data_IF_836103707693
#
_entry.id   IF_836103707693
#
_cell.length_a   1.000
_cell.length_b   1.000
_cell.length_c   1.000
_cell.angle_alpha   90.00
_cell.angle_beta   90.00
_cell.angle_gamma   90.00
#
_symmetry.space_group_name_H-M   'P 1'
#
loop_
_entity.id
_entity.type
_entity.pdbx_description
1 polymer ?
#
# COMPACT_ATOMS: atom_id res chain seq x y z
N UNK A 1 -1.54 39.28 -6.05
CA UNK A 1 -0.93 40.69 -5.73
C UNK A 1 -0.20 41.47 -6.73
N UNK A 2 -0.41 42.76 -6.02
CA UNK A 2 -0.80 44.08 -7.43
C UNK A 2 1.13 43.88 -7.65
N UNK A 3 1.98 43.73 -6.65
CA UNK A 3 3.78 43.96 -7.18
C UNK A 3 4.48 42.79 -7.97
N UNK A 4 3.55 42.13 -8.70
CA UNK A 4 4.29 41.14 -8.82
C UNK A 4 3.87 40.68 -10.29
N UNK A 5 3.22 41.37 -10.80
CA UNK A 5 3.29 41.11 -12.42
C UNK A 5 3.82 41.53 -13.67
N UNK A 6 4.86 42.09 -12.93
CA UNK A 6 6.23 42.59 -13.72
C UNK A 6 7.17 41.38 -13.80
N UNK A 7 7.39 40.62 -12.47
CA UNK A 7 8.51 39.89 -12.76
C UNK A 7 8.21 38.40 -12.81
N UNK A 8 7.05 38.08 -13.52
CA UNK A 8 6.14 36.81 -13.87
C UNK A 8 6.85 35.99 -14.68
N UNK A 9 7.57 36.51 -15.50
CA UNK A 9 8.53 35.67 -16.55
C UNK A 9 9.74 35.61 -15.97
N UNK A 10 10.44 36.54 -14.65
CA UNK A 10 11.55 36.13 -14.08
C UNK A 10 11.88 34.72 -12.86
N UNK A 11 12.63 33.93 -13.33
CA UNK A 11 12.87 32.23 -12.24
C UNK A 11 12.88 32.82 -11.11
N UNK A 12 13.50 34.10 -10.58
CA UNK A 12 13.52 34.59 -9.21
C UNK A 12 12.34 35.36 -8.70
N UNK A 13 11.24 35.28 -9.50
CA UNK A 13 9.94 35.92 -9.08
C UNK A 13 9.83 35.18 -7.97
N UNK A 14 9.89 34.12 -7.37
CA UNK A 14 9.28 33.32 -6.30
C UNK A 14 10.58 33.35 -5.24
N UNK A 15 11.37 33.98 -5.59
CA UNK A 15 12.37 34.28 -4.19
C UNK A 15 11.89 35.86 -3.82
N UNK A 16 11.24 36.45 -4.38
CA UNK A 16 10.73 37.94 -3.94
C UNK A 16 9.86 37.60 -2.97
N UNK A 17 8.84 36.63 -3.78
CA UNK A 17 8.02 36.70 -2.81
C UNK A 17 7.84 35.94 -1.77
N UNK A 18 9.45 35.33 -1.59
CA UNK A 18 9.30 34.65 0.05
C UNK A 18 10.08 35.52 0.48
N UNK A 19 10.43 36.89 0.31
CA UNK A 19 10.84 37.92 1.27
C UNK A 19 10.02 38.37 2.31
N UNK A 20 8.64 38.05 2.00
CA UNK A 20 7.55 38.70 3.13
C UNK A 20 7.18 37.47 3.35
N UNK A 21 6.58 37.43 4.90
CA UNK A 21 5.33 36.24 5.20
C UNK A 21 4.19 37.47 5.30
N UNK A 22 3.23 36.98 4.57
CA UNK A 22 1.90 37.56 4.13
C UNK A 22 0.42 36.91 4.86
N UNK A 23 -0.19 37.70 5.31
CA UNK A 23 -0.98 36.93 5.61
C UNK A 23 -2.18 37.46 5.17
N UNK A 24 -2.80 36.46 4.15
CA UNK A 24 -4.16 36.27 3.22
C UNK A 24 -5.35 36.74 3.80
N UNK A 25 -5.46 36.76 5.38
CA UNK A 25 -6.67 36.81 5.91
C UNK A 25 -7.06 38.59 5.94
N UNK A 26 -5.61 38.93 6.77
CA UNK A 26 -5.33 40.45 7.42
C UNK A 26 -4.73 41.41 6.23
N UNK A 27 -4.28 40.52 5.05
CA UNK A 27 -3.70 41.67 4.08
C UNK A 27 -2.67 42.40 4.59
N UNK A 28 -1.88 41.90 5.62
CA UNK A 28 -0.29 42.34 6.39
C UNK A 28 0.92 41.33 5.46
N UNK A 29 1.52 42.22 4.86
CA UNK A 29 2.80 41.29 4.89
C UNK A 29 3.92 42.03 5.89
N UNK A 30 4.86 41.15 6.82
CA UNK A 30 5.92 40.92 7.46
C UNK A 30 7.28 40.92 6.83
N UNK A 31 8.27 41.29 7.15
CA UNK A 31 9.60 40.77 6.42
C UNK A 31 9.90 39.35 6.75
N UNK A 32 10.28 38.50 6.30
CA UNK A 32 10.94 37.14 6.50
C UNK A 32 12.09 37.51 6.93
N UNK A 33 12.63 36.20 7.94
CA UNK A 33 13.66 36.48 8.70
C UNK A 33 15.08 36.29 7.66
N UNK A 34 15.13 35.77 6.32
CA UNK A 34 16.28 36.14 5.27
C UNK A 34 16.50 37.54 5.18
N UNK A 35 15.49 38.58 5.40
CA UNK A 35 15.77 40.11 5.34
C UNK A 35 16.81 40.53 6.97
N UNK A 36 16.84 39.47 7.79
CA UNK A 36 17.41 40.45 9.11
C UNK A 36 18.38 39.96 9.21
N UNK A 37 18.31 37.82 9.48
CA UNK A 37 19.76 37.53 9.73
C UNK A 37 20.46 36.54 8.44
N UNK A 38 21.36 35.89 8.62
CA UNK A 38 21.81 34.43 8.19
C UNK A 38 20.77 33.75 8.38
N UNK A 39 20.50 32.62 7.47
CA UNK A 39 19.28 31.73 8.01
C UNK A 39 19.93 30.36 7.34
N UNK A 40 20.91 30.01 6.55
CA UNK A 40 20.62 29.04 5.68
C UNK A 40 22.18 28.21 6.70
N UNK A 41 23.28 28.93 7.02
CA UNK A 41 24.34 28.74 7.66
C UNK A 41 25.24 27.27 7.00
N UNK A 42 26.13 27.22 7.04
CA UNK A 42 27.52 25.94 7.00
C UNK A 42 27.43 24.94 7.56
N UNK A 43 26.85 23.97 6.73
CA UNK A 43 26.84 22.49 6.92
C UNK A 43 28.28 21.44 7.02
N UNK A 44 29.16 21.66 7.63
CA UNK A 44 30.65 20.91 6.84
C UNK A 44 30.23 19.44 6.79
N UNK A 45 30.74 18.75 6.29
CA UNK A 45 30.42 16.95 5.85
C UNK A 45 31.20 16.37 7.37
N UNK A 46 30.13 15.37 7.21
CA UNK A 46 30.78 14.52 8.77
C UNK A 46 32.02 13.42 7.71
N UNK A 47 33.07 13.93 8.45
CA UNK A 47 34.30 13.20 8.09
C UNK A 47 34.61 11.90 8.97
N UNK A 48 34.04 11.51 10.23
CA UNK A 48 34.73 10.82 11.35
C UNK A 48 33.55 10.79 12.32
N UNK A 49 33.29 9.23 12.73
CA UNK A 49 32.72 9.31 13.90
C UNK A 49 32.87 8.29 14.51
N UNK A 50 32.29 8.38 16.32
CA UNK A 50 33.11 7.49 17.21
C UNK A 50 32.60 6.04 17.34
N UNK A 51 31.43 6.09 17.19
CA UNK A 51 30.60 4.70 16.88
C UNK A 51 30.13 3.71 15.79
N UNK A 52 29.90 2.58 15.56
CA UNK A 52 29.02 2.51 14.22
C UNK A 52 27.60 2.59 14.39
N UNK A 53 26.53 3.09 15.49
CA UNK A 53 25.37 3.29 15.49
C UNK A 53 25.55 4.81 14.85
N UNK A 54 26.25 5.93 15.50
CA UNK A 54 26.34 7.23 14.07
C UNK A 54 26.84 7.23 13.30
N UNK A 55 27.63 6.08 12.73
CA UNK A 55 27.96 5.99 11.65
C UNK A 55 26.68 5.60 10.79
N UNK A 56 25.74 4.81 11.05
CA UNK A 56 24.84 4.04 10.81
C UNK A 56 23.72 5.22 10.40
N UNK A 57 23.24 6.19 11.38
CA UNK A 57 22.81 7.29 11.37
C UNK A 57 23.28 8.21 10.45
N UNK A 58 24.67 8.51 9.96
CA UNK A 58 24.86 9.24 8.65
C UNK A 58 24.61 8.96 7.74
N UNK A 59 25.24 7.64 7.14
CA UNK A 59 24.87 6.34 6.54
C UNK A 59 22.81 6.76 6.02
N UNK A 60 21.80 6.86 6.77
CA UNK A 60 20.61 6.98 6.84
C UNK A 60 20.65 8.05 6.22
N UNK A 61 20.98 8.94 6.62
CA UNK A 61 21.08 10.55 6.34
C UNK A 61 21.17 10.85 5.29
N UNK A 62 22.72 10.04 4.56
CA UNK A 62 23.52 10.58 3.53
C UNK A 62 23.57 9.94 2.38
N UNK A 63 22.64 8.89 2.37
CA UNK A 63 22.72 8.08 1.51
C UNK A 63 21.17 7.06 1.45
N UNK A 64 20.69 7.35 2.21
CA UNK A 64 19.21 6.66 2.57
C UNK A 64 19.10 5.29 2.74
N UNK A 65 20.77 4.54 3.01
CA UNK A 65 20.53 3.42 2.96
C UNK A 65 21.34 2.85 4.14
N UNK A 66 21.40 1.39 4.37
CA UNK A 66 22.48 1.13 5.40
C UNK A 66 23.77 0.76 4.67
N UNK A 67 24.90 1.54 4.13
CA UNK A 67 26.01 1.30 3.32
C UNK A 67 27.46 1.03 4.62
N UNK A 68 27.47 -0.01 4.63
CA UNK A 68 28.86 -0.61 5.39
C UNK A 68 30.00 -0.11 5.10
N UNK A 69 30.21 -0.29 3.55
CA UNK A 69 31.44 0.22 3.64
C UNK A 69 31.85 1.91 3.70
N UNK A 70 31.03 2.81 3.65
CA UNK A 70 30.79 4.20 4.28
C UNK A 70 30.77 4.64 5.45
N UNK A 71 30.26 3.88 6.37
CA UNK A 71 30.28 3.69 8.23
C UNK A 71 31.61 3.13 8.47
N UNK A 72 32.44 1.95 7.81
CA UNK A 72 33.64 1.67 7.76
C UNK A 72 34.31 2.78 7.55
N UNK A 73 34.82 2.95 6.72
CA UNK A 73 35.37 4.51 6.14
C UNK A 73 35.16 5.69 7.24
N UNK A 74 34.03 6.06 7.91
CA UNK A 74 33.61 7.10 8.58
C UNK A 74 34.40 6.68 9.96
N UNK A 75 34.43 5.10 10.15
CA UNK A 75 34.82 4.55 11.88
C UNK A 75 36.00 4.63 12.03
N UNK A 76 36.68 4.03 10.61
CA UNK A 76 38.07 3.41 10.50
C UNK A 76 38.49 2.18 11.19
N UNK A 77 36.98 1.36 11.13
CA UNK A 77 36.97 0.33 11.61
C UNK A 77 36.56 -0.90 10.12
N UNK A 78 37.22 -2.06 10.35
CA UNK A 78 36.38 -3.28 9.15
C UNK A 78 35.12 -3.33 9.31
N UNK A 79 34.48 -3.28 7.92
CA UNK A 79 33.33 -4.08 7.98
C UNK A 79 32.95 -5.26 9.33
N UNK A 80 33.52 -5.98 9.39
CA UNK A 80 33.23 -7.19 9.99
C UNK A 80 32.32 -6.79 11.60
N UNK A 81 33.82 -5.53 12.15
CA UNK A 81 33.53 -5.03 13.27
C UNK A 81 32.36 -4.07 13.68
N UNK A 82 31.86 -3.43 12.60
CA UNK A 82 31.21 -2.85 12.53
C UNK A 82 29.20 -3.69 12.63
N UNK A 83 29.94 -4.22 11.66
CA UNK A 83 28.52 -5.40 11.69
C UNK A 83 27.96 -5.53 13.36
N UNK A 84 29.14 -6.51 13.75
CA UNK A 84 29.24 -6.96 15.27
C UNK A 84 29.03 -5.73 16.18
N UNK A 85 29.23 -4.42 16.02
CA UNK A 85 28.84 -3.36 16.75
C UNK A 85 27.66 -2.76 16.36
N UNK A 86 26.83 -2.97 15.38
CA UNK A 86 25.73 -2.87 14.95
C UNK A 86 24.65 -3.68 15.42
N UNK A 87 24.88 -4.93 15.68
CA UNK A 87 24.28 -5.89 16.55
C UNK A 87 22.74 -6.32 15.94
N UNK A 88 21.84 -5.44 16.66
CA UNK A 88 20.33 -5.87 16.70
C UNK A 88 20.19 -4.32 15.89
N UNK A 89 21.01 -3.44 15.59
CA UNK A 89 20.21 -2.30 14.62
C UNK A 89 20.21 -2.63 13.30
N UNK A 90 20.88 -3.98 12.79
CA UNK A 90 20.66 -4.34 11.38
C UNK A 90 20.42 -5.12 11.49
N UNK A 91 19.81 -5.90 10.39
CA UNK A 91 19.99 -7.34 9.69
C UNK A 91 20.14 -7.76 8.49
N UNK A 92 20.66 -8.70 7.82
CA UNK A 92 21.11 -9.35 6.55
C UNK A 92 19.65 -10.01 5.93
N UNK A 93 19.16 -9.44 5.28
CA UNK A 93 17.52 -10.10 4.13
C UNK A 93 18.89 -11.56 4.15
N UNK A 94 17.98 -12.93 4.16
CA UNK A 94 17.92 -13.94 3.25
C UNK A 94 17.78 -13.75 1.93
N UNK A 95 16.64 -12.95 1.27
CA UNK A 95 16.08 -12.95 0.12
C UNK A 95 16.81 -11.86 -0.98
N UNK A 96 17.17 -10.34 -0.23
CA UNK A 96 17.55 -9.30 -1.31
C UNK A 96 19.12 -9.91 -0.73
N UNK A 97 19.79 -10.43 -0.30
CA UNK A 97 20.68 -10.68 0.17
C UNK A 97 21.19 -8.87 0.93
N UNK A 98 20.64 -7.59 0.98
CA UNK A 98 20.98 -6.82 1.57
C UNK A 98 20.87 -6.58 3.32
N UNK A 99 21.80 -5.47 3.67
CA UNK A 99 21.35 -4.85 4.80
C UNK A 99 20.41 -4.37 5.13
N UNK A 100 20.05 -4.48 6.01
CA UNK A 100 18.42 -3.63 6.57
C UNK A 100 18.26 -2.70 7.53
N UNK A 101 17.81 -1.75 8.45
CA UNK A 101 17.52 -1.21 9.39
C UNK A 101 16.31 -2.33 10.46
N UNK A 102 16.72 -2.29 11.19
CA UNK A 102 15.48 -3.22 12.15
C UNK A 102 14.43 -2.65 11.86
N UNK A 103 14.14 -1.73 11.84
CA UNK A 103 12.72 -1.24 12.11
C UNK A 103 11.82 -1.82 10.64
N UNK A 104 13.24 -2.19 9.54
CA UNK A 104 12.71 -2.26 7.55
C UNK A 104 12.50 -3.67 8.26
N UNK A 105 13.82 -4.54 8.24
CA UNK A 105 13.52 -5.92 8.55
C UNK A 105 12.59 -6.75 9.07
N UNK A 106 12.26 -5.82 10.86
CA UNK A 106 11.56 -6.74 11.79
C UNK A 106 9.51 -6.53 11.00
N UNK A 107 9.77 -5.57 10.21
CA UNK A 107 8.25 -4.91 9.58
C UNK A 107 7.51 -5.87 8.06
N UNK A 108 6.70 -5.40 7.73
CA UNK A 108 5.95 -6.34 6.69
C UNK A 108 5.16 -7.53 7.28
N UNK A 109 5.90 -8.55 6.29
CA UNK A 109 4.66 -10.10 6.53
C UNK A 109 6.30 -10.66 7.15
N UNK A 110 5.90 -10.46 8.75
CA UNK A 110 7.11 -10.95 9.58
C UNK A 110 7.32 -12.66 9.84
N UNK A 111 5.73 -12.89 9.45
CA UNK A 111 5.72 -14.96 9.51
C UNK A 111 6.86 -15.50 8.40
N UNK A 112 6.24 -14.45 7.04
CA UNK A 112 6.64 -15.24 5.54
C UNK A 112 8.02 -15.04 5.86
N UNK A 113 8.85 -13.76 6.46
CA UNK A 113 10.15 -13.56 6.50
C UNK A 113 10.88 -14.47 8.19
N UNK A 114 9.92 -15.34 8.78
CA UNK A 114 10.90 -15.79 10.08
C UNK A 114 10.86 -17.25 9.34
N UNK A 115 9.81 -17.72 8.43
CA UNK A 115 10.33 -19.13 7.41
C UNK A 115 11.19 -19.25 6.24
N UNK A 116 11.54 -18.07 6.00
CA UNK A 116 12.74 -17.42 4.97
C UNK A 116 13.90 -17.89 5.89
N UNK A 117 13.93 -16.85 6.86
CA UNK A 117 15.09 -16.98 7.85
C UNK A 117 15.60 -18.40 8.45
N UNK A 118 14.40 -19.11 8.99
CA UNK A 118 14.67 -20.70 9.42
C UNK A 118 15.21 -21.34 7.96
N UNK A 119 14.67 -21.55 7.01
CA UNK A 119 15.15 -21.85 6.04
C UNK A 119 16.58 -21.35 5.36
N UNK A 120 17.08 -20.18 5.70
CA UNK A 120 18.15 -20.03 4.67
C UNK A 120 19.64 -20.71 5.78
N UNK A 121 19.58 -21.22 7.16
CA UNK A 121 20.35 -21.82 7.92
C UNK A 121 20.95 -20.80 9.01
N UNK A 122 22.35 -21.81 9.87
CA UNK A 122 22.42 -20.93 11.02
C UNK A 122 22.85 -19.95 11.18
N UNK A 123 23.64 -19.11 9.92
CA UNK A 123 24.15 -17.85 9.79
C UNK A 123 22.67 -16.83 9.73
N UNK A 124 21.75 -17.17 9.82
CA UNK A 124 20.22 -16.12 10.17
C UNK A 124 19.64 -16.81 11.39
N UNK A 125 20.06 -17.43 12.11
CA UNK A 125 19.86 -18.02 13.50
C UNK A 125 19.25 -16.93 14.33
N UNK A 126 19.63 -15.54 14.47
CA UNK A 126 19.40 -14.24 14.61
C UNK A 126 18.83 -13.22 14.15
N UNK A 127 17.97 -13.78 12.73
CA UNK A 127 16.85 -13.30 12.15
C UNK A 127 15.72 -13.95 12.52
N UNK A 128 15.74 -15.27 12.64
CA UNK A 128 14.99 -16.50 12.86
C UNK A 128 14.67 -16.00 14.53
N UNK A 129 15.41 -15.61 15.66
CA UNK A 129 14.61 -15.37 17.01
C UNK A 129 14.38 -14.64 17.29
N UNK A 130 14.98 -13.35 16.72
CA UNK A 130 13.72 -11.81 16.65
C UNK A 130 12.79 -11.85 16.06
N UNK A 131 12.83 -12.58 14.85
CA UNK A 131 11.33 -12.57 14.10
C UNK A 131 10.04 -13.38 14.83
N UNK A 132 10.75 -14.06 15.58
CA UNK A 132 9.70 -15.00 16.70
C UNK A 132 9.78 -14.05 17.56
N UNK A 133 10.02 -13.18 18.20
CA UNK A 133 9.94 -12.11 19.12
C UNK A 133 8.73 -11.47 18.57
N UNK A 134 8.95 -11.02 17.93
CA UNK A 134 8.20 -9.80 16.83
C UNK A 134 6.72 -10.17 16.08
N UNK A 135 6.40 -11.53 16.37
CA UNK A 135 5.12 -11.91 15.93
C UNK A 135 3.67 -11.34 16.29
N UNK A 136 3.06 -10.57 15.36
CA UNK A 136 1.27 -10.16 15.62
C UNK A 136 1.12 -11.82 17.01
N UNK A 137 0.31 -10.90 17.79
CA UNK A 137 -0.28 -11.84 18.78
C UNK A 137 -1.42 -12.57 17.74
N UNK A 138 -1.45 -14.37 17.65
CA UNK A 138 -2.39 -14.90 16.99
C UNK A 138 -4.09 -14.42 17.52
N UNK A 139 -5.04 -14.03 16.61
CA UNK A 139 -5.98 -13.97 16.63
C UNK A 139 -6.75 -15.29 17.16
N UNK A 140 -7.69 -14.74 18.10
CA UNK A 140 -8.15 -15.91 18.87
C UNK A 140 -9.38 -16.34 18.29
N UNK A 141 -9.84 -18.03 18.09
CA UNK A 141 -11.11 -18.41 17.51
C UNK A 141 -12.25 -17.62 17.36
N UNK A 142 -12.72 -16.80 18.51
CA UNK A 142 -14.16 -15.73 18.72
C UNK A 142 -14.10 -14.75 18.20
N UNK A 143 -12.95 -14.36 17.87
CA UNK A 143 -12.43 -12.44 16.68
C UNK A 143 -11.62 -13.30 15.29
N UNK A 144 -12.35 -13.98 14.80
CA UNK A 144 -11.87 -14.84 13.52
C UNK A 144 -13.55 -14.85 12.85
N UNK A 145 -13.74 -13.81 11.96
CA UNK A 145 -15.00 -14.16 11.06
C UNK A 145 -15.09 -15.28 9.81
N UNK A 146 -15.30 -16.09 10.59
CA UNK A 146 -15.32 -17.43 9.24
C UNK A 146 -16.51 -17.91 9.04
N UNK A 147 -16.86 -17.11 7.82
CA UNK A 147 -18.32 -17.20 7.44
C UNK A 147 -17.94 -18.18 5.79
N UNK A 148 -19.30 -18.55 5.30
CA UNK A 148 -19.41 -19.39 4.39
C UNK A 148 -18.87 -18.26 3.43
N UNK A 149 -18.20 -18.79 1.62
CA UNK A 149 -17.28 -18.20 1.06
C UNK A 149 -15.87 -17.02 1.21
N UNK A 150 -15.59 -17.42 2.70
CA UNK A 150 -14.30 -17.32 3.00
C UNK A 150 -13.15 -17.82 2.06
N UNK A 151 -12.56 -17.18 1.49
CA UNK A 151 -11.50 -17.61 0.52
C UNK A 151 -10.18 -18.54 1.40
N UNK A 152 -10.38 -18.23 2.81
CA UNK A 152 -8.89 -19.11 3.29
C UNK A 152 -9.53 -19.96 3.95
N UNK A 153 -10.56 -20.31 4.20
CA UNK A 153 -10.80 -21.81 4.30
C UNK A 153 -10.97 -22.80 3.35
N UNK A 154 -10.31 -23.59 3.31
CA UNK A 154 -9.94 -25.11 2.70
C UNK A 154 -11.42 -25.80 2.37
N UNK A 155 -11.17 -25.93 0.73
CA UNK A 155 -12.51 -26.79 0.39
C UNK A 155 -12.72 -27.97 0.88
N UNK A 156 -11.85 -28.75 1.21
CA UNK A 156 -12.23 -29.81 2.52
C UNK A 156 -13.12 -29.76 3.43
N UNK A 157 -12.35 -28.37 4.19
CA UNK A 157 -13.42 -27.92 5.53
C UNK A 157 -14.95 -27.82 5.03
N UNK A 158 -15.55 -27.00 3.64
CA UNK A 158 -16.70 -26.63 2.85
C UNK A 158 -17.86 -28.08 3.08
N UNK A 159 -16.87 -29.02 2.46
CA UNK A 159 -17.05 -30.41 1.44
C UNK A 159 -17.58 -31.11 2.94
N UNK A 160 -16.55 -30.97 3.89
CA UNK A 160 -17.16 -32.06 5.05
C UNK A 160 -18.32 -30.99 5.68
N UNK A 161 -18.50 -29.58 5.74
CA UNK A 161 -19.71 -28.95 6.59
C UNK A 161 -20.51 -29.51 5.36
N UNK A 162 -21.02 -29.88 4.17
CA UNK A 162 -21.76 -30.13 3.35
C UNK A 162 -22.23 -31.06 3.95
N UNK A 163 -21.11 -32.66 3.77
CA UNK A 163 -21.68 -33.54 4.09
C UNK A 163 -22.69 -34.06 5.35
N UNK A 164 -21.57 -32.95 5.91
CA UNK A 164 -22.85 -33.10 7.96
C UNK A 164 -23.83 -32.31 7.42
N UNK A 165 -23.89 -31.50 7.01
CA UNK A 165 -25.51 -30.80 6.85
C UNK A 165 -26.70 -31.58 6.29
N UNK A 166 -26.32 -32.55 5.37
CA UNK A 166 -27.03 -33.10 4.54
C UNK A 166 -27.31 -34.59 4.92
N UNK A 167 -26.38 -35.11 5.85
CA UNK A 167 -26.22 -36.11 6.28
C UNK A 167 -25.54 -37.39 5.02
N UNK A 168 -24.87 -37.09 4.28
CA UNK A 168 -24.29 -37.81 3.13
C UNK A 168 -23.15 -38.22 3.27
N UNK A 169 -22.30 -38.75 2.25
CA UNK A 169 -21.05 -39.59 2.05
C UNK A 169 -20.04 -37.68 1.54
N UNK A 170 -18.99 -37.23 1.95
CA UNK A 170 -18.63 -36.22 1.39
C UNK A 170 -18.68 -36.46 -0.38
N UNK A 171 -18.55 -37.71 -0.87
CA UNK A 171 -18.41 -37.96 -2.01
C UNK A 171 -19.68 -37.80 -3.02
N UNK A 172 -20.62 -37.54 -2.74
CA UNK A 172 -22.17 -37.06 -2.47
C UNK A 172 -22.20 -35.94 -2.90
N UNK A 173 -21.90 -34.43 -1.91
CA UNK A 173 -20.85 -33.02 -2.28
C UNK A 173 -19.72 -32.30 -2.71
N UNK A 174 -19.39 -32.85 -3.78
CA UNK A 174 -18.09 -32.04 -4.09
C UNK A 174 -18.17 -30.91 -4.00
N UNK A 175 -16.87 -29.93 -3.77
CA UNK A 175 -17.05 -28.53 -2.99
C UNK A 175 -15.61 -28.23 -4.07
N UNK A 176 -15.58 -27.40 -4.75
CA UNK A 176 -14.32 -26.47 -5.50
C UNK A 176 -15.02 -25.46 -5.18
N UNK A 177 -13.22 -24.77 -5.06
CA UNK A 177 -13.10 -23.17 -4.52
C UNK A 177 -12.38 -22.77 -5.84
N UNK A 178 -12.79 -22.10 -7.28
CA UNK A 178 -11.57 -21.30 -8.89
C UNK A 178 -11.18 -20.00 -7.59
N UNK A 179 -10.15 -20.22 -7.28
CA UNK A 179 -9.38 -19.19 -6.40
C UNK A 179 -9.25 -17.82 -7.31
N UNK A 180 -9.37 -18.03 -8.27
CA UNK A 180 -8.73 -16.52 -9.43
C UNK A 180 -10.36 -15.61 -9.41
N UNK A 181 -10.92 -16.56 -9.66
CA UNK A 181 -12.87 -15.95 -9.55
C UNK A 181 -13.04 -15.73 -8.28
N UNK A 182 -12.92 -16.13 -7.79
CA UNK A 182 -13.39 -16.52 -5.99
C UNK A 182 -14.93 -17.03 -6.22
N UNK A 183 -14.90 -17.81 -7.03
CA UNK A 183 -16.28 -18.34 -7.52
C UNK A 183 -16.25 -20.15 -6.56
N UNK A 184 -17.24 -20.10 -5.87
CA UNK A 184 -17.43 -22.05 -5.11
C UNK A 184 -18.34 -22.66 -6.40
N UNK A 185 -18.27 -24.05 -5.99
CA UNK A 185 -19.35 -24.78 -7.15
C UNK A 185 -19.39 -26.01 -5.88
N UNK A 186 -20.41 -26.23 -5.96
CA UNK A 186 -20.85 -27.47 -5.16
C UNK A 186 -22.00 -28.31 -6.13
N UNK A 187 -21.22 -29.46 -6.89
CA UNK A 187 -21.87 -30.57 -7.61
C UNK A 187 -21.82 -31.62 -7.23
N UNK A 188 -23.64 -31.24 -6.20
CA UNK A 188 -24.36 -32.44 -5.11
C UNK A 188 -24.81 -33.17 -6.28
N UNK A 189 -24.49 -34.65 -5.86
CA UNK A 189 -25.49 -36.00 -6.41
C UNK A 189 -27.03 -35.47 -6.40
N UNK A 190 -27.33 -36.74 -6.39
CA UNK A 190 -28.94 -36.99 -6.48
C UNK A 190 -29.32 -37.60 -5.10
N UNK A 191 -27.87 -38.02 -4.20
CA UNK A 191 -28.31 -38.65 -3.12
C UNK A 191 -28.54 -37.61 -2.15
N UNK A 192 -27.56 -36.34 -2.14
CA UNK A 192 -27.21 -35.05 -1.80
C UNK A 192 -28.56 -34.39 -1.80
N UNK A 193 -28.99 -34.26 -2.88
CA UNK A 193 -30.45 -33.30 -3.44
C UNK A 193 -31.63 -33.96 -2.38
N UNK A 194 -31.76 -34.91 -2.87
CA UNK A 194 -33.05 -36.13 -1.87
C UNK A 194 -32.98 -36.00 -0.52
N UNK A 195 -32.18 -35.41 0.10
CA UNK A 195 -31.94 -35.66 1.61
C UNK A 195 -33.20 -35.03 1.86
N UNK A 196 -33.47 -35.55 3.30
CA UNK A 196 -34.32 -34.84 4.19
C UNK A 196 -34.13 -33.53 4.62
N UNK A 197 -32.93 -33.41 5.02
CA UNK A 197 -31.78 -32.36 5.39
C UNK A 197 -31.75 -31.55 4.15
N UNK A 198 -31.56 -31.73 2.90
CA UNK A 198 -31.50 -30.97 1.79
C UNK A 198 -33.20 -30.31 1.24
N UNK A 199 -34.38 -30.96 1.16
CA UNK A 199 -35.46 -30.86 0.80
C UNK A 199 -36.73 -29.80 1.99
N UNK A 200 -36.14 -30.69 3.11
CA UNK A 200 -36.69 -29.65 4.54
C UNK A 200 -36.33 -28.88 5.32
N UNK A 201 -35.16 -29.39 5.84
CA UNK A 201 -34.66 -28.70 7.14
C UNK A 201 -33.84 -27.82 6.73
N UNK A 202 -32.95 -27.88 5.45
CA UNK A 202 -32.55 -26.60 5.22
C UNK A 202 -32.58 -26.19 4.04
N UNK A 203 -33.72 -26.41 3.27
CA UNK A 203 -34.17 -26.27 1.94
C UNK A 203 -35.82 -25.94 2.50
N UNK A 204 -36.83 -25.90 0.84
CA UNK A 204 -37.76 -25.92 0.85
C UNK A 204 -38.27 -26.04 -0.77
N UNK A 205 -39.97 -26.87 -0.53
CA UNK A 205 -39.99 -27.19 -2.12
C UNK A 205 -39.84 -26.67 -2.96
N UNK A 206 -39.13 -25.29 -3.43
CA UNK A 206 -38.89 -24.55 -4.14
C UNK A 206 -37.45 -23.62 -4.16
N UNK A 207 -37.15 -24.11 -3.07
CA UNK A 207 -35.54 -23.51 -3.27
C UNK A 207 -34.48 -25.06 -2.35
N UNK A 208 -33.98 -25.83 -3.05
CA UNK A 208 -33.41 -26.83 -2.77
C UNK A 208 -32.14 -26.59 -1.54
N UNK A 209 -31.82 -27.42 -0.39
CA UNK A 209 -30.79 -26.92 0.27
C UNK A 209 -29.43 -27.01 0.24
N UNK A 210 -29.31 -27.63 -1.15
CA UNK A 210 -27.44 -27.40 -1.78
C UNK A 210 -27.61 -26.24 -2.41
N UNK A 211 -28.45 -25.74 -3.15
CA UNK A 211 -28.78 -24.70 -3.64
C UNK A 211 -28.37 -23.69 -2.92
N UNK A 212 -29.19 -23.63 -2.19
CA UNK A 212 -28.89 -22.66 -0.96
C UNK A 212 -27.44 -22.15 -0.48
N UNK A 213 -26.62 -23.88 0.04
CA UNK A 213 -25.43 -23.43 0.43
C UNK A 213 -25.06 -22.63 -0.56
N UNK A 214 -24.60 -23.44 -1.73
CA UNK A 214 -23.73 -22.78 -3.03
C UNK A 214 -24.54 -21.45 -3.64
N UNK A 215 -25.09 -20.94 -3.36
CA UNK A 215 -25.56 -19.23 -3.40
C UNK A 215 -24.61 -18.60 -2.01
N UNK A 216 -24.77 -19.39 -0.78
CA UNK A 216 -24.12 -18.95 0.33
C UNK A 216 -22.59 -18.50 0.24
N UNK A 217 -21.97 -19.94 -0.30
CA UNK A 217 -20.74 -19.70 -1.10
C UNK A 217 -20.20 -18.92 -1.70
N UNK A 218 -21.12 -18.11 -2.60
CA UNK A 218 -20.84 -17.22 -3.60
C UNK A 218 -21.34 -15.92 -2.92
N UNK A 219 -22.11 -15.81 -1.91
CA UNK A 219 -22.17 -14.58 -1.10
C UNK A 219 -23.26 -14.19 -1.83
N UNK A 220 -24.27 -14.75 -2.48
CA UNK A 220 -25.86 -14.95 -2.71
C UNK A 220 -26.83 -14.85 -2.04
N UNK A 221 -27.93 -13.89 -2.61
CA UNK A 221 -29.34 -14.11 -1.70
C UNK A 221 -30.27 -15.22 -2.65
N UNK A 222 -30.83 -16.00 -1.78
CA UNK A 222 -31.45 -16.65 -3.15
C UNK A 222 -33.02 -15.78 -3.38
N UNK A 223 -33.76 -15.55 -4.27
CA UNK A 223 -34.75 -14.90 -5.13
C UNK A 223 -35.61 -15.67 -5.64
N UNK A 224 -36.74 -15.96 -5.07
CA UNK A 224 -37.68 -16.73 -6.13
C UNK A 224 -38.39 -16.20 -6.93
N UNK A 225 -39.46 -16.38 -8.30
CA UNK A 225 -39.70 -16.40 -9.12
C UNK A 225 -41.33 -17.14 -9.25
N UNK A 226 -42.15 -16.54 -9.48
CA UNK A 226 -43.34 -17.31 -10.11
C UNK A 226 -43.45 -16.54 -11.72
N UNK A 227 -43.95 -17.64 -12.46
CA UNK A 227 -43.97 -17.31 -13.56
C UNK A 227 -45.90 -16.85 -14.08
N UNK A 228 -46.12 -15.89 -14.47
CA UNK A 228 -47.27 -15.73 -14.82
C UNK A 228 -47.56 -15.34 -16.27
N UNK A 229 -48.28 -16.34 -16.75
CA UNK A 229 -49.30 -16.08 -18.37
C UNK A 229 -50.20 -14.91 -18.11
N UNK A 230 -49.74 -13.65 -19.36
CA UNK A 230 -50.45 -12.59 -19.02
C UNK A 230 -50.88 -12.86 -20.69
N UNK A 231 -51.16 -13.49 -21.05
CA UNK A 231 -51.57 -14.25 -22.46
C UNK A 231 -50.49 -13.49 -23.86
N UNK A 232 -49.72 -12.91 -23.89
CA UNK A 232 -49.28 -12.61 -24.83
C UNK A 232 -47.34 -12.93 -24.51
N UNK A 233 -46.88 -12.35 -23.03
CA UNK A 233 -46.02 -12.87 -22.68
C UNK A 233 -45.88 -13.99 -21.06
N UNK A 234 -44.66 -14.75 -20.98
CA UNK A 234 -44.16 -14.93 -19.85
C UNK A 234 -43.82 -13.69 -18.74
N UNK A 235 -44.45 -13.31 -18.02
CA UNK A 235 -44.16 -12.69 -16.53
C UNK A 235 -43.17 -13.27 -15.82
N UNK A 236 -42.29 -12.86 -14.99
CA UNK A 236 -41.25 -13.51 -14.28
C UNK A 236 -41.99 -12.65 -12.59
N UNK A 237 -42.64 -12.93 -11.73
CA UNK A 237 -42.95 -11.94 -10.89
C UNK A 237 -42.04 -12.33 -9.04
N UNK A 238 -41.65 -11.59 -8.78
CA UNK A 238 -40.57 -12.18 -7.62
C UNK A 238 -41.74 -12.91 -6.49
N UNK A 239 -41.92 -14.23 -6.42
CA UNK A 239 -42.54 -14.73 -4.58
C UNK A 239 -42.03 -14.44 -3.81
N UNK A 240 -42.79 -13.09 -2.53
CA UNK A 240 -42.37 -12.66 -1.83
C UNK A 240 -42.58 -13.70 -0.47
N UNK A 241 -43.08 -14.59 -0.33
CA UNK A 241 -42.97 -15.76 0.60
C UNK A 241 -42.31 -16.82 0.48
N UNK A 242 -41.98 -17.21 -0.81
CA UNK A 242 -41.42 -18.71 -1.18
C UNK A 242 -39.60 -17.85 -0.86
N UNK A 243 -38.95 -16.60 -1.06
CA UNK A 243 -37.88 -15.83 -1.30
C UNK A 243 -37.75 -15.75 0.11
N UNK A 244 -38.86 -15.41 0.94
CA UNK A 244 -38.59 -15.08 2.62
C UNK A 244 -38.41 -16.72 3.30
N UNK A 245 -39.00 -17.35 2.69
CA UNK A 245 -38.70 -18.67 3.49
C UNK A 245 -37.48 -19.36 2.92
N UNK A 246 -36.75 -19.40 1.98
CA UNK A 246 -35.54 -19.67 1.01
C UNK A 246 -34.57 -18.83 1.99
N UNK A 247 -34.54 -17.40 2.33
CA UNK A 247 -33.57 -16.79 2.82
C UNK A 247 -33.23 -16.99 4.10
N UNK A 248 -34.57 -17.54 5.12
CA UNK A 248 -34.56 -17.96 6.26
C UNK A 248 -33.90 -19.33 6.46
N UNK A 249 -34.26 -20.34 5.89
CA UNK A 249 -33.22 -21.74 5.54
C UNK A 249 -31.82 -21.16 5.07
N UNK A 250 -31.55 -20.24 4.17
CA UNK A 250 -29.98 -19.79 4.12
C UNK A 250 -29.29 -19.08 5.33
N UNK A 251 -30.29 -18.61 6.06
CA UNK A 251 -29.12 -18.19 7.17
C UNK A 251 -29.62 -18.86 8.12
N UNK A 252 -29.75 -20.07 8.49
CA UNK A 252 -29.98 -21.33 9.26
C UNK A 252 -28.57 -22.47 9.15
N UNK A 253 -28.48 -22.20 7.51
CA UNK A 253 -27.33 -23.12 6.59
C UNK A 253 -26.13 -22.13 7.29
N UNK A 254 -25.72 -20.71 7.31
CA UNK A 254 -24.68 -19.94 8.30
C UNK A 254 -24.47 -20.28 9.29
N UNK A 255 -25.76 -19.98 10.00
CA UNK A 255 -25.33 -20.74 12.08
C UNK A 255 -25.32 -21.84 12.12
N UNK A 256 -25.32 -22.76 11.28
CA UNK A 256 -24.82 -24.08 11.41
C UNK A 256 -23.44 -24.16 10.89
N UNK A 257 -22.93 -23.38 9.94
CA UNK A 257 -21.80 -23.36 9.31
C UNK A 257 -20.49 -23.19 10.51
N UNK A 258 -21.16 -21.45 11.34
CA UNK A 258 -20.32 -20.79 12.55
C UNK A 258 -20.47 -21.81 13.73
N UNK A 259 -21.20 -22.95 14.04
CA UNK A 259 -20.96 -23.88 14.87
C UNK A 259 -20.47 -24.93 14.48
N UNK A 260 -20.07 -25.56 13.42
CA UNK A 260 -19.59 -26.50 12.94
C UNK A 260 -18.01 -25.81 12.87
N UNK A 261 -17.48 -24.43 12.14
CA UNK A 261 -15.96 -24.50 12.63
C UNK A 261 -15.66 -24.76 13.19
N UNK A 262 -15.92 -24.08 14.69
CA UNK A 262 -15.66 -24.25 16.18
C UNK A 262 -15.68 -25.66 17.04
N UNK A 263 -16.34 -26.03 16.36
CA UNK A 263 -17.06 -27.52 16.94
C UNK A 263 -15.76 -28.28 17.61
N UNK A 264 -15.38 -28.41 16.55
CA UNK A 264 -14.19 -29.47 16.88
C UNK A 264 -12.81 -28.93 16.88
N UNK A 265 -12.00 -28.89 18.37
CA UNK A 265 -10.64 -28.51 18.35
C UNK A 265 -9.63 -28.68 17.53
N UNK A 266 -9.80 -29.96 17.07
CA UNK A 266 -8.11 -30.32 16.03
C UNK A 266 -8.79 -29.19 14.77
N UNK A 267 -9.33 -29.08 13.94
CA UNK A 267 -10.03 -28.30 12.79
C UNK A 267 -9.89 -26.78 13.61
N UNK A 268 -10.46 -26.36 14.74
CA UNK A 268 -10.28 -25.08 15.07
C UNK A 268 -8.91 -24.76 14.97
N UNK A 269 -7.80 -25.13 15.74
CA UNK A 269 -6.35 -25.00 15.64
C UNK A 269 -5.64 -24.61 14.66
N UNK A 270 -6.08 -25.53 13.16
CA UNK A 270 -5.42 -25.38 12.46
C UNK A 270 -6.18 -24.39 10.97
N UNK A 271 -7.55 -24.39 11.85
CA UNK A 271 -8.35 -22.83 10.85
C UNK A 271 -7.49 -21.96 11.80
N UNK A 272 -7.77 -21.58 12.56
CA UNK A 272 -6.89 -20.38 12.96
C UNK A 272 -5.65 -20.43 12.81
N UNK A 273 -4.85 -21.44 12.71
CA UNK A 273 -3.30 -21.15 12.35
C UNK A 273 -3.23 -20.44 11.08
N UNK A 274 -4.11 -21.19 10.11
CA UNK A 274 -3.91 -20.98 8.82
C UNK A 274 -4.18 -19.22 8.68
N UNK A 275 -5.04 -19.09 9.39
CA UNK A 275 -5.88 -17.29 9.25
C UNK A 275 -4.88 -16.71 10.12
N UNK A 276 -4.22 -17.14 11.08
CA UNK A 276 -3.26 -16.22 11.63
C UNK A 276 -1.84 -15.91 10.47
N UNK A 277 -1.24 -16.92 10.02
CA UNK A 277 -0.15 -17.14 8.94
C UNK A 277 -0.45 -16.44 7.43
N UNK A 278 -2.44 -16.67 6.99
CA UNK A 278 -2.58 -15.97 6.26
C UNK A 278 -2.99 -14.17 6.03
N UNK A 279 -3.64 -13.92 7.09
CA UNK A 279 -4.11 -12.35 7.31
C UNK A 279 -3.32 -11.50 8.44
N UNK A 280 -2.84 -12.46 9.55
CA UNK A 280 -2.14 -11.61 10.87
C UNK A 280 -0.56 -11.57 11.09
N UNK A 281 -0.43 -11.21 9.60
CA UNK A 281 1.27 -11.54 9.43
C UNK A 281 1.76 -10.30 9.23
N UNK A 282 0.83 -9.01 9.10
CA UNK A 282 1.46 -7.82 8.93
C UNK A 282 1.99 -6.68 10.22
N UNK A 283 3.41 -6.87 10.28
CA UNK A 283 3.79 -5.52 11.17
C UNK A 283 4.42 -4.25 10.56
N UNK A 284 3.31 -3.30 11.46
CA UNK A 284 3.15 -1.85 10.67
C UNK A 284 4.91 -1.36 10.96
N UNK A 285 5.43 -0.99 9.79
CA UNK A 285 6.93 -0.23 9.85
C UNK A 285 6.84 1.09 10.86
N UNK A 286 7.06 1.10 11.70
CA UNK A 286 7.54 2.61 12.55
C UNK A 286 8.62 3.23 12.15
N UNK A 287 8.82 4.53 11.78
CA UNK A 287 9.96 5.38 11.41
C UNK A 287 9.67 6.27 12.22
N UNK A 288 11.46 6.66 12.34
CA UNK A 288 12.05 7.47 13.63
C UNK A 288 12.92 8.28 12.08
N UNK A 289 12.25 9.63 12.05
CA UNK A 289 13.52 10.38 11.19
C UNK A 289 14.04 11.68 11.73
N UNK A 290 14.49 11.35 12.97
CA UNK A 290 15.14 12.00 14.50
C UNK A 290 16.32 12.66 14.00
N UNK A 291 17.22 11.23 13.34
CA UNK A 291 18.34 11.20 12.78
C UNK A 291 19.02 11.96 11.91
N UNK A 292 17.67 12.59 11.21
CA UNK A 292 18.28 13.26 9.52
C UNK A 292 18.30 15.01 10.03
N UNK A 293 19.35 15.55 9.23
CA UNK A 293 19.72 16.78 9.32
C UNK A 293 18.99 17.26 7.72
N UNK A 294 18.86 18.67 8.02
CA UNK A 294 17.79 19.36 6.73
C UNK A 294 19.19 20.50 6.17
N UNK A 295 20.38 20.42 5.77
CA UNK A 295 21.21 21.02 5.00
C UNK A 295 20.42 22.19 3.93
N UNK A 296 21.02 23.44 4.01
CA UNK A 296 20.15 24.57 3.01
C UNK A 296 18.77 24.75 3.69
N UNK A 297 17.81 24.22 4.77
CA UNK A 297 16.90 24.37 5.57
C UNK A 297 17.04 25.81 6.17
N UNK A 298 16.06 26.77 6.03
CA UNK A 298 16.14 28.06 6.80
C UNK A 298 15.76 27.67 8.60
N UNK A 299 17.00 28.01 8.95
CA UNK A 299 17.42 27.87 10.85
C UNK A 299 16.65 28.22 11.78
N UNK A 300 15.62 29.24 11.00
CA UNK A 300 14.62 29.90 11.40
C UNK A 300 12.96 28.92 11.74
N UNK A 301 13.45 27.98 11.09
CA UNK A 301 12.10 26.97 11.15
C UNK A 301 12.44 25.78 11.61
N UNK A 302 11.56 25.12 12.49
CA UNK A 302 11.84 23.57 12.69
C UNK A 302 10.57 22.35 12.70
N UNK A 303 11.30 22.14 11.72
CA UNK A 303 10.10 20.47 11.44
C UNK A 303 9.69 19.93 13.10
N UNK A 304 8.75 19.22 12.49
CA UNK A 304 7.85 18.63 13.77
C UNK A 304 8.41 17.08 13.62
N UNK A 305 8.19 16.28 14.78
CA UNK A 305 8.73 15.15 14.69
C UNK A 305 7.72 14.44 13.88
N UNK A 306 6.74 14.59 13.13
CA UNK A 306 6.00 13.70 12.48
C UNK A 306 6.56 13.92 11.51
N UNK A 307 7.19 15.32 10.63
CA UNK A 307 7.43 15.44 9.45
C UNK A 307 8.72 14.64 8.89
N UNK A 308 9.51 15.01 10.24
CA UNK A 308 10.67 13.95 10.02
C UNK A 308 10.57 12.57 9.74
N UNK A 309 9.21 11.93 10.87
CA UNK A 309 9.08 10.53 10.39
C UNK A 309 8.84 10.43 8.72
N UNK A 310 8.22 11.48 8.24
CA UNK A 310 7.25 11.07 7.52
C UNK A 310 8.47 11.46 6.19
N UNK A 311 9.29 12.41 6.39
CA UNK A 311 10.01 12.81 5.53
C UNK A 311 11.55 11.06 5.20
N UNK A 312 11.77 10.52 6.36
CA UNK A 312 12.26 9.54 6.19
C UNK A 312 11.72 8.14 5.58
N UNK A 313 10.29 7.83 5.67
CA UNK A 313 9.20 6.89 5.31
C UNK A 313 9.06 7.20 4.03
N UNK A 314 9.15 9.01 3.22
CA UNK A 314 9.53 9.24 2.23
C UNK A 314 10.85 8.49 1.24
N UNK A 315 11.96 8.73 1.66
CA UNK A 315 13.13 8.27 1.38
C UNK A 315 13.36 6.39 1.14
N UNK A 316 12.76 6.10 2.22
CA UNK A 316 13.08 4.49 2.34
C UNK A 316 12.03 3.82 1.97
N UNK A 317 10.62 4.26 1.63
CA UNK A 317 9.46 3.12 1.46
C UNK A 317 9.38 3.69 -0.57
N UNK A 318 9.87 4.91 -1.07
CA UNK A 318 9.78 4.63 -2.48
C UNK A 318 8.04 5.41 -2.75
N UNK A 319 7.25 4.63 -2.55
CA UNK A 319 5.95 5.39 -2.24
C UNK A 319 5.20 5.67 -1.07
N UNK A 320 4.71 6.36 -0.81
CA UNK A 320 4.03 7.21 0.53
C UNK A 320 3.15 8.13 0.64
N UNK A 321 2.09 7.84 1.03
CA UNK A 321 0.85 8.62 1.28
C UNK A 321 0.75 9.21 2.76
N UNK A 322 0.99 10.14 2.53
CA UNK A 322 0.95 11.00 3.61
C UNK A 322 -0.36 11.80 3.67
N UNK A 323 -1.05 11.21 4.59
CA UNK A 323 -2.89 11.12 5.18
C UNK A 323 -2.95 12.20 6.52
N UNK A 324 -2.33 13.37 6.44
CA UNK A 324 -1.62 14.21 7.66
C UNK A 324 -3.04 14.97 7.62
N UNK A 325 -3.53 15.64 8.66
CA UNK A 325 -4.49 16.67 8.78
C UNK A 325 -4.28 17.74 8.42
N UNK A 326 -5.37 18.87 7.80
CA UNK A 326 -5.27 20.25 7.47
C UNK A 326 -4.38 20.75 8.51
N UNK A 327 -3.24 22.11 7.86
CA UNK A 327 -2.16 22.64 8.56
C UNK A 327 -1.56 21.64 9.21
N UNK A 328 -1.22 20.39 8.76
CA UNK A 328 -0.14 19.73 9.86
C UNK A 328 1.24 19.74 8.67
N UNK A 329 1.45 21.09 7.87
CA UNK A 329 2.86 20.87 7.12
C UNK A 329 3.25 20.08 5.85
N UNK A 330 2.02 20.00 5.46
CA UNK A 330 2.44 18.60 4.20
C UNK A 330 3.20 19.26 3.22
N UNK A 331 2.77 19.92 3.16
CA UNK A 331 3.84 21.07 1.77
C UNK A 331 5.49 21.08 2.56
N UNK A 332 5.77 21.52 3.10
CA UNK A 332 6.97 21.67 4.16
C UNK A 332 7.90 19.64 4.02
N UNK A 333 6.94 19.32 4.43
CA UNK A 333 7.29 17.82 4.22
C UNK A 333 7.50 17.01 3.27
N UNK A 334 6.71 17.38 1.94
CA UNK A 334 6.69 16.95 0.12
C UNK A 334 8.33 17.90 0.17
N UNK A 335 8.18 19.17 0.25
CA UNK A 335 9.60 19.73 -0.06
C UNK A 335 11.14 18.99 0.55
N UNK A 336 10.64 19.14 2.20
CA UNK A 336 12.10 18.46 2.63
C UNK A 336 12.39 17.25 2.50
N UNK A 337 11.34 16.24 2.02
CA UNK A 337 11.19 15.08 1.25
C UNK A 337 12.59 14.65 -0.18
N UNK A 338 11.73 15.64 -1.27
CA UNK A 338 12.15 15.96 -2.17
C UNK A 338 13.84 16.54 -2.04
N UNK A 339 14.19 16.96 -1.60
CA UNK A 339 15.71 18.08 -0.74
C UNK A 339 16.17 17.10 -0.49
N UNK A 340 15.76 16.07 0.48
CA UNK A 340 16.72 15.35 1.15
C UNK A 340 17.11 13.45 0.32
N UNK A 341 15.81 13.44 -0.23
CA UNK A 341 16.45 12.70 -1.09
C UNK A 341 17.05 13.18 -2.43
N UNK A 342 17.41 14.10 -3.29
CA UNK A 342 18.27 14.33 -4.06
C UNK A 342 19.68 14.58 -2.78
N UNK A 343 19.48 15.31 -1.88
CA UNK A 343 21.24 15.60 -1.29
C UNK A 343 21.63 13.95 -1.14
N UNK A 344 20.58 13.09 -0.99
CA UNK A 344 21.26 11.70 -0.59
C UNK A 344 21.62 10.63 -1.89
N UNK A 345 21.17 11.86 -3.31
CA UNK A 345 21.50 11.30 -4.23
C UNK A 345 20.27 9.91 -4.89
N UNK A 346 19.12 9.53 -3.79
CA UNK A 346 18.06 9.00 -4.23
C UNK A 346 17.68 9.41 -5.54
N UNK A 347 17.54 10.72 -5.66
CA UNK A 347 16.54 11.12 -6.96
C UNK A 347 17.48 12.06 -7.95
N UNK A 348 17.02 12.55 -8.49
CA UNK A 348 18.02 13.47 -9.87
C UNK A 348 17.06 14.78 -9.59
N UNK A 349 15.92 14.51 -10.22
CA UNK A 349 15.29 15.98 -10.55
C UNK A 349 13.47 15.73 -9.77
N UNK A 350 13.34 15.75 -8.34
CA UNK A 350 11.68 15.77 -7.83
C UNK A 350 11.15 16.96 -8.66
N UNK A 351 10.00 16.29 -8.95
CA UNK A 351 8.92 17.19 -9.50
C UNK A 351 7.79 17.28 -8.58
N UNK A 352 7.51 18.48 -8.16
CA UNK A 352 5.89 18.15 -7.84
C UNK A 352 4.55 17.94 -8.76
N UNK A 353 3.47 17.74 -8.42
CA UNK A 353 2.72 18.40 -9.24
C UNK A 353 1.30 18.74 -8.42
N UNK A 354 0.71 19.89 -8.43
CA UNK A 354 -0.19 20.49 -7.28
C UNK A 354 -1.57 21.36 -7.92
N UNK A 355 -2.77 21.46 -7.52
CA UNK A 355 -3.64 22.00 -8.35
C UNK A 355 -3.41 23.27 -8.68
N UNK A 356 -4.01 23.69 -9.62
CA UNK A 356 -3.68 25.13 -10.66
C UNK A 356 -3.47 26.57 -9.00
N UNK A 357 -4.26 26.32 -8.43
CA UNK A 357 -4.37 27.42 -7.36
C UNK A 357 -3.53 27.15 -6.30
N UNK A 358 -2.85 26.62 -6.08
CA UNK A 358 -1.83 25.74 -4.82
C UNK A 358 -0.08 26.66 -5.91
N UNK A 359 -0.08 26.34 -6.91
CA UNK A 359 0.93 27.14 -7.81
C UNK A 359 2.18 27.73 -6.89
N UNK A 360 1.28 28.92 -7.05
CA UNK A 360 2.34 30.05 -6.29
C UNK A 360 2.73 30.03 -4.57
N UNK A 361 1.11 29.77 -4.33
CA UNK A 361 1.68 29.25 -2.81
C UNK A 361 2.87 27.75 -2.38
N UNK A 362 2.48 26.77 -3.02
CA UNK A 362 3.53 25.78 -2.87
C UNK A 362 5.20 26.13 -3.03
N UNK A 363 5.35 27.03 -4.00
CA UNK A 363 6.48 27.39 -4.70
C UNK A 363 7.08 28.60 -3.64
N UNK A 364 6.28 29.26 -3.13
CA UNK A 364 6.42 30.07 -1.90
C UNK A 364 6.69 29.40 -0.77
N UNK A 365 5.64 28.26 -0.22
CA UNK A 365 6.00 27.94 1.02
C UNK A 365 7.72 26.89 0.47
N UNK A 366 8.15 26.54 -0.42
CA UNK A 366 9.07 25.87 -0.46
C UNK A 366 10.24 26.76 -0.56
N UNK A 367 10.65 27.86 -1.15
CA UNK A 367 11.52 29.52 -1.04
C UNK A 367 11.49 29.04 0.32
N UNK A 368 10.20 29.52 1.23
CA UNK A 368 10.48 29.90 2.39
C UNK A 368 11.19 28.84 3.79
N UNK A 369 11.17 27.52 3.07
CA UNK A 369 11.78 26.21 3.73
C UNK A 369 13.37 26.18 3.17
N UNK A 370 13.92 26.38 1.85
CA UNK A 370 15.04 26.22 1.51
C UNK A 370 15.09 27.69 0.50
N UNK A 371 15.61 28.46 1.32
CA UNK A 371 15.73 30.09 0.75
C UNK A 371 16.55 29.72 -1.00
N UNK A 372 17.80 28.83 -0.99
CA UNK A 372 18.94 28.73 -1.75
C UNK A 372 18.31 27.81 -2.55
N UNK A 373 16.88 27.33 -2.63
CA UNK A 373 16.53 26.19 -3.89
C UNK A 373 16.59 26.77 -4.84
N UNK A 374 16.58 26.32 -5.98
CA UNK A 374 16.76 26.45 -7.47
C UNK A 374 15.62 25.57 -8.13
N UNK A 375 14.68 26.42 -8.04
CA UNK A 375 12.96 26.15 -8.29
C UNK A 375 12.82 26.26 -10.04
N UNK A 376 12.43 25.58 -10.90
CA UNK A 376 11.69 26.01 -11.71
C UNK A 376 9.50 25.85 -11.57
N UNK A 377 9.19 26.58 -11.94
CA UNK A 377 7.89 26.93 -11.61
C UNK A 377 6.97 27.08 -13.08
N UNK A 378 6.20 26.41 -13.05
CA UNK A 378 5.25 26.13 -14.92
C UNK A 378 4.08 26.34 -14.36
N UNK A 379 3.53 27.57 -15.11
CA UNK A 379 2.65 27.93 -14.92
C UNK A 379 1.42 27.81 -16.47
N UNK A 380 0.17 27.67 -15.97
CA UNK A 380 -0.86 27.55 -17.39
C UNK A 380 -0.11 27.94 -18.89
N UNK A 381 0.19 29.47 -18.22
CA UNK A 381 0.87 29.92 -19.97
C UNK A 381 2.03 29.65 -20.29
N UNK A 382 2.47 28.58 -19.79
CA UNK A 382 3.61 28.25 -20.54
C UNK A 382 4.07 26.78 -21.28
N UNK A 383 2.27 26.50 -21.30
CA UNK A 383 1.69 25.07 -21.99
C UNK A 383 1.29 25.69 -23.80
N UNK A 384 1.67 26.71 -24.10
CA UNK A 384 1.63 26.77 -25.60
C UNK A 384 2.24 25.19 -26.06
N UNK A 385 1.89 25.13 -27.44
CA UNK A 385 2.77 24.09 -28.31
C UNK A 385 4.26 24.27 -28.25
N UNK A 386 4.78 25.31 -28.51
CA UNK A 386 6.35 25.63 -28.65
C UNK A 386 6.98 25.97 -27.43
N UNK A 387 5.80 26.25 -26.46
CA UNK A 387 6.62 26.45 -25.00
C UNK A 387 6.79 25.16 -24.40
N UNK A 388 6.03 24.26 -24.77
CA UNK A 388 6.44 22.95 -23.68
C UNK A 388 7.57 22.36 -24.53
N UNK A 389 7.61 22.86 -26.10
CA UNK A 389 9.16 22.01 -26.08
C UNK A 389 10.52 22.90 -25.22
N UNK A 390 10.08 24.04 -25.07
CA UNK A 390 11.15 24.89 -24.37
C UNK A 390 11.24 24.60 -22.71
N UNK A 391 9.85 23.97 -22.22
CA UNK A 391 9.69 23.61 -20.73
C UNK A 391 10.47 21.96 -20.59
N UNK A 392 9.94 21.44 -21.33
CA UNK A 392 10.40 20.20 -21.52
C UNK A 392 12.08 19.62 -21.79
N UNK A 393 12.87 21.07 -22.16
CA UNK A 393 14.28 21.04 -22.17
C UNK A 393 14.71 21.64 -21.32
N UNK A 394 13.84 22.75 -20.79
CA UNK A 394 14.69 23.23 -19.04
C UNK A 394 14.54 22.42 -18.20
N UNK A 395 13.46 21.52 -18.07
CA UNK A 395 13.52 20.43 -17.24
C UNK A 395 14.51 19.42 -17.32
N UNK A 396 15.09 19.08 -18.73
CA UNK A 396 15.88 18.06 -18.69
C UNK A 396 17.59 18.95 -18.59
N UNK A 397 17.69 19.87 -19.13
CA UNK A 397 18.59 20.03 -19.11
C UNK A 397 19.36 21.15 -17.99
N UNK A 398 18.51 21.22 -16.73
CA UNK A 398 18.84 22.32 -15.44
C UNK A 398 19.30 21.08 -14.26
N UNK A 399 19.71 21.63 -13.42
CA UNK A 399 19.60 20.97 -12.37
C UNK A 399 18.84 21.43 -11.38
N UNK A 400 17.87 21.13 -10.95
CA UNK A 400 16.48 21.47 -10.68
C UNK A 400 16.45 20.77 -8.76
N UNK A 401 16.47 21.92 -8.06
CA UNK A 401 15.81 21.86 -6.74
C UNK A 401 14.83 21.09 -6.50
N UNK A 402 13.60 21.47 -7.24
CA UNK A 402 12.40 21.21 -7.46
C UNK A 402 11.58 21.58 -8.46
N UNK A 403 11.17 20.66 -9.19
CA UNK A 403 10.37 21.13 -10.79
C UNK A 403 8.78 21.69 -10.16
N UNK A 404 8.47 22.38 -9.78
CA UNK A 404 6.82 22.41 -9.27
C UNK A 404 5.58 22.95 -10.93
N UNK A 405 4.85 21.96 -11.15
CA UNK A 405 4.32 21.83 -12.62
C UNK A 405 2.51 21.74 -11.49
N UNK A 406 1.41 22.57 -12.66
CA UNK A 406 -0.23 21.77 -12.39
C UNK A 406 -0.40 20.35 -13.11
N UNK A 407 -1.67 19.86 -12.06
CA UNK A 407 -2.23 18.88 -12.96
C UNK A 407 -2.34 18.89 -14.41
N UNK A 408 -2.37 20.29 -14.80
CA UNK A 408 -2.99 20.23 -16.23
C UNK A 408 -2.09 20.42 -17.19
N UNK A 409 -0.79 20.76 -16.57
CA UNK A 409 0.83 20.87 -16.91
C UNK A 409 0.79 19.41 -17.19
N UNK A 410 0.98 18.62 -16.49
CA UNK A 410 1.35 16.98 -16.38
C UNK A 410 0.68 16.26 -17.15
N UNK A 411 -0.41 16.30 -17.21
CA UNK A 411 -1.63 15.89 -18.80
C UNK A 411 -0.85 15.83 -19.60
N UNK A 412 -0.24 17.13 -19.80
CA UNK A 412 0.31 17.40 -21.68
C UNK A 412 1.74 16.96 -21.53
N UNK A 413 2.06 16.11 -20.27
CA UNK A 413 3.60 15.49 -20.67
C UNK A 413 3.40 14.15 -21.51
N UNK A 414 3.50 13.66 -22.51
CA UNK A 414 3.32 12.05 -22.85
C UNK A 414 4.22 11.41 -22.54
N UNK A 415 3.40 9.56 -21.93
CA UNK A 415 4.21 8.74 -21.61
C UNK A 415 5.08 8.57 -23.46
N UNK A 416 6.07 7.84 -22.96
CA UNK A 416 6.75 7.26 -24.07
C UNK A 416 6.29 6.68 -24.57
N UNK A 417 6.69 6.22 -25.78
CA UNK A 417 6.02 5.13 -26.56
C UNK A 417 6.66 3.77 -26.48
N UNK A 418 7.94 3.41 -25.83
CA UNK A 418 7.95 2.44 -25.37
C UNK A 418 7.40 1.33 -24.51
N UNK A 419 7.12 2.49 -23.06
CA UNK A 419 6.29 2.41 -22.15
C UNK A 419 4.76 2.20 -22.66
N UNK A 420 4.01 3.06 -23.40
CA UNK A 420 2.54 2.97 -23.80
C UNK A 420 2.60 1.32 -24.76
N UNK A 421 3.89 0.67 -25.37
CA UNK A 421 3.84 0.01 -26.09
C UNK A 421 3.77 -1.64 -25.07
N UNK A 422 4.95 -1.63 -23.93
CA UNK A 422 5.29 -2.29 -23.06
C UNK A 422 3.66 -2.77 -22.27
N UNK A 423 2.93 -1.81 -21.78
CA UNK A 423 1.61 -1.33 -20.89
C UNK A 423 0.94 -2.36 -21.81
N UNK A 424 0.68 -1.48 -22.61
CA UNK A 424 -0.35 -2.55 -23.89
C UNK A 424 -0.08 -3.83 -23.92
N UNK A 425 0.85 -4.30 -24.52
CA UNK A 425 1.61 -6.02 -23.87
C UNK A 425 0.97 -6.57 -23.01
N UNK A 426 1.40 -6.11 -21.72
CA UNK A 426 1.16 -6.18 -19.94
C UNK A 426 -0.25 -6.18 -20.16
N UNK A 427 -1.48 -5.33 -20.94
CA UNK A 427 -2.63 -5.67 -20.96
C UNK A 427 -3.17 -6.68 -21.84
N UNK A 428 -3.11 -6.63 -22.61
CA UNK A 428 -3.27 -8.07 -23.88
C UNK A 428 -2.75 -9.22 -22.96
N UNK A 429 -1.28 -9.20 -22.38
CA UNK A 429 -1.02 -10.49 -21.85
C UNK A 429 -2.20 -11.09 -20.88
N UNK A 430 -2.52 -10.15 -19.72
CA UNK A 430 -3.61 -10.14 -18.93
C UNK A 430 -4.94 -10.46 -19.58
N UNK A 431 -5.27 -9.62 -20.46
CA UNK A 431 -6.36 -10.67 -21.11
C UNK A 431 -6.25 -11.39 -21.87
N UNK A 432 -5.75 -11.77 -22.22
CA UNK A 432 -5.34 -13.52 -23.02
C UNK A 432 -5.37 -14.57 -21.84
N UNK A 433 -4.65 -14.29 -20.63
CA UNK A 433 -4.44 -15.27 -19.72
C UNK A 433 -5.78 -15.33 -18.71
N UNK A 434 -6.45 -14.46 -18.82
CA UNK A 434 -7.71 -14.48 -18.03
C UNK A 434 -8.76 -14.94 -19.37
N UNK A 435 -8.58 -14.92 -21.12
CA UNK A 435 -9.67 -15.69 -21.53
C UNK A 435 -9.22 -17.32 -21.47
N UNK A 436 -8.13 -17.40 -21.73
CA UNK A 436 -7.60 -18.97 -20.93
C UNK A 436 -8.09 -19.32 -20.28
N UNK A 437 -7.89 -18.84 -19.18
CA UNK A 437 -8.51 -18.89 -17.60
C UNK A 437 -10.09 -19.67 -17.79
N UNK A 438 -11.12 -18.61 -18.09
CA UNK A 438 -11.90 -18.85 -18.92
C UNK A 438 -12.29 -19.92 -19.60
N UNK A 439 -11.52 -20.23 -20.61
CA UNK A 439 -11.75 -21.62 -21.84
C UNK A 439 -11.75 -22.64 -21.00
N UNK A 440 -9.75 -22.49 -20.11
CA UNK A 440 -10.02 -23.74 -19.22
C UNK A 440 -11.04 -24.32 -18.30
N UNK A 441 -11.93 -23.46 -17.47
CA UNK A 441 -12.83 -23.57 -16.89
C UNK A 441 -13.88 -23.89 -17.44
N UNK A 442 -14.13 -24.10 -19.00
CA UNK A 442 -15.13 -24.49 -19.84
C UNK A 442 -14.78 -25.98 -19.88
N UNK A 443 -14.51 -27.16 -19.13
CA UNK A 443 -14.52 -28.56 -19.36
C UNK A 443 -15.47 -28.76 -20.45
N UNK A 444 -15.03 -29.38 -21.82
CA UNK A 444 -15.84 -29.56 -22.52
C UNK A 444 -17.25 -30.52 -22.09
N UNK A 445 -18.66 -30.26 -22.02
CA UNK A 445 -19.52 -31.00 -22.25
C UNK A 445 -19.70 -32.24 -23.16
N UNK A 446 -18.92 -33.38 -22.80
CA UNK A 446 -19.44 -34.52 -23.55
C UNK A 446 -20.65 -35.40 -23.00
#
# INVERSE_FOLDING_TARGET
MPNLVKFREDPDAMLVMSLEDYDEVTGKATKAAIMVKDVVGKTPPVTEVRSAEEGLLVSLNQRGTVDLPYIAMLYGKPESQVIDELGDLIFHDPESKSWQTADAYLSGNVRSKLVTAERAGHQYARNAETLRDVQPEDVLPGDIDANLGAPWIPSRDINAFAAQLFHVEPSSVPVAHLKKDAVWSLEADYAAKASVAATSEFGTPRANGTWLLELALNMKTPTIYDTIDDGDRELRVVNQEATMAAREKQKLIKEQFRSFVFADPQRTERLVRLYNDTYNNLRPRLFDGSHLDFPGMNQALTLRPHQCDAVWRGMSSGNTLLAHVVGAGKTFTMAATGMKMKQAGLIKKPMYVVPNHLLEQFSREFMQLYPNAHLLVAAKEDLSKERRKMLTAKIASGDWDGIIVTHSSFERIGMSKDYQERFLREQIGEYDQLLRDHAGGATPRN
#
